data_IF_062912079530
#
_entry.id   IF_062912079530
#
_cell.length_a   1.000
_cell.length_b   1.000
_cell.length_c   1.000
_cell.angle_alpha   90.00
_cell.angle_beta   90.00
_cell.angle_gamma   90.00
#
_symmetry.space_group_name_H-M   'P 1'
#
loop_
_entity.id
_entity.type
_entity.pdbx_description
1 polymer ?
#
# COMPACT_ATOMS: atom_id res chain seq x y z
N UNK A 1 10.14 -11.13 -13.55
CA UNK A 1 9.53 -9.92 -12.89
C UNK A 1 8.37 -10.68 -12.23
N UNK A 2 8.27 -9.96 -10.94
CA UNK A 2 7.71 -10.43 -10.00
C UNK A 2 6.36 -10.75 -10.46
N UNK A 3 5.57 -10.32 -11.74
CA UNK A 3 4.51 -11.02 -12.31
C UNK A 3 4.90 -12.64 -12.69
N UNK A 4 5.72 -13.09 -13.11
CA UNK A 4 6.51 -14.59 -12.78
C UNK A 4 6.07 -15.23 -11.92
N UNK A 5 6.17 -14.75 -10.47
CA UNK A 5 5.60 -15.44 -9.31
C UNK A 5 4.62 -15.38 -9.04
N UNK A 6 3.82 -14.70 -9.23
CA UNK A 6 2.26 -13.54 -8.83
C UNK A 6 1.63 -13.37 -10.14
N UNK A 7 0.98 -13.61 -10.73
CA UNK A 7 -0.12 -13.19 -11.40
C UNK A 7 -1.39 -12.38 -11.45
N UNK A 8 -0.80 -11.10 -11.45
CA UNK A 8 -2.19 -10.14 -10.96
C UNK A 8 -3.10 -10.60 -11.66
N UNK A 9 -4.64 -10.82 -11.58
CA UNK A 9 -5.82 -11.37 -11.71
C UNK A 9 -6.46 -12.28 -12.55
N UNK A 10 -5.10 -13.63 -11.68
CA UNK A 10 -4.98 -14.58 -12.39
C UNK A 10 -5.76 -15.24 -11.04
N UNK A 11 -5.16 -15.42 -10.06
CA UNK A 11 -5.53 -16.15 -8.43
C UNK A 11 -5.85 -15.02 -7.60
N UNK A 12 -7.36 -14.93 -7.30
CA UNK A 12 -8.07 -14.12 -6.44
C UNK A 12 -8.32 -14.62 -5.06
N UNK A 13 -8.53 -13.68 -4.22
CA UNK A 13 -8.44 -14.32 -2.60
C UNK A 13 -7.11 -15.04 -2.26
N UNK A 14 -6.21 -14.79 -2.47
CA UNK A 14 -4.70 -15.71 -2.15
C UNK A 14 -4.27 -14.54 -0.87
N UNK A 15 -3.43 -15.31 -0.02
CA UNK A 15 -2.53 -14.49 0.87
C UNK A 15 -1.10 -14.89 0.92
N UNK A 16 0.11 -13.89 0.79
CA UNK A 16 0.92 -13.81 0.60
C UNK A 16 1.89 -13.55 1.68
N UNK A 17 2.63 -14.58 2.23
CA UNK A 17 3.76 -14.00 3.55
C UNK A 17 5.32 -13.92 3.06
N UNK A 18 5.76 -13.10 3.39
CA UNK A 18 7.35 -12.52 3.18
C UNK A 18 8.24 -12.92 4.35
N UNK A 19 8.62 -13.76 4.37
CA UNK A 19 9.56 -13.57 5.37
C UNK A 19 11.01 -14.25 5.29
N UNK A 20 12.08 -13.39 6.21
CA UNK A 20 13.01 -13.48 6.21
C UNK A 20 13.81 -12.42 6.86
N UNK A 21 15.10 -12.13 7.26
CA UNK A 21 15.88 -11.36 7.91
C UNK A 21 15.47 -9.91 7.76
N UNK A 22 16.73 -8.87 8.45
CA UNK A 22 16.54 -7.28 8.59
C UNK A 22 17.48 -7.35 6.55
N UNK A 23 16.70 -6.74 5.73
CA UNK A 23 17.65 -6.48 4.90
C UNK A 23 17.11 -7.35 3.82
N UNK A 24 16.67 -8.45 4.10
CA UNK A 24 16.86 -9.21 2.79
C UNK A 24 15.37 -8.93 2.11
N UNK A 25 15.30 -7.53 1.53
CA UNK A 25 14.41 -6.75 0.51
C UNK A 25 13.23 -7.36 0.69
N UNK A 26 12.46 -7.23 1.89
CA UNK A 26 11.12 -7.74 2.04
C UNK A 26 9.72 -6.34 1.64
N UNK A 27 10.17 -5.12 1.96
CA UNK A 27 9.71 -3.45 1.47
C UNK A 27 9.69 -3.32 0.41
N UNK A 28 11.15 -3.80 -0.12
CA UNK A 28 11.16 -3.57 -1.24
C UNK A 28 10.72 -4.41 -2.43
N UNK A 29 10.65 -5.90 -1.97
CA UNK A 29 9.26 -6.47 -2.52
C UNK A 29 8.06 -6.04 -2.61
N UNK A 30 7.21 -5.83 -1.52
CA UNK A 30 5.82 -5.29 -1.50
C UNK A 30 6.07 -3.96 -2.42
N UNK A 31 6.60 -3.26 -2.54
CA UNK A 31 6.93 -1.57 -3.23
C UNK A 31 7.23 -2.00 -4.97
N UNK A 32 7.96 -3.20 -4.74
CA UNK A 32 8.06 -3.87 -6.62
C UNK A 32 6.85 -4.25 -7.00
N UNK A 33 5.98 -4.97 -6.24
CA UNK A 33 4.53 -5.97 -6.64
C UNK A 33 3.67 -4.57 -6.49
N UNK A 34 3.63 -3.54 -5.56
CA UNK A 34 2.66 -2.73 -5.83
C UNK A 34 2.86 -1.71 -6.57
N UNK A 35 3.78 -1.32 -7.13
CA UNK A 35 4.10 -0.72 -8.31
C UNK A 35 3.59 -1.05 -9.68
N UNK A 36 4.55 -2.69 -9.97
CA UNK A 36 3.69 -3.32 -10.90
C UNK A 36 2.33 -3.59 -11.50
N UNK A 37 1.64 -3.82 -10.04
CA UNK A 37 -0.06 -4.12 -9.82
C UNK A 37 -0.70 -2.36 -10.41
N UNK A 38 -0.14 -1.55 -10.13
CA UNK A 38 -0.64 -0.20 -9.89
C UNK A 38 -0.46 0.61 -11.44
N UNK A 39 0.53 -0.27 -12.54
CA UNK A 39 1.37 0.07 -13.63
C UNK A 39 0.81 -0.90 -14.53
N UNK A 40 -0.43 -1.85 -14.13
CA UNK A 40 -1.38 -2.66 -14.85
C UNK A 40 -3.02 -2.30 -14.41
N UNK A 41 -2.96 -1.67 -13.64
CA UNK A 41 -4.42 -0.58 -13.55
C UNK A 41 -5.48 -1.61 -12.23
N UNK A 42 -4.61 -2.34 -11.39
CA UNK A 42 -5.28 -2.50 -10.25
C UNK A 42 -5.09 -1.53 -9.37
N UNK A 43 -6.37 -1.93 -8.59
CA UNK A 43 -5.92 -0.71 -7.59
C UNK A 43 -5.74 -1.51 -6.33
N UNK A 44 -4.86 -0.32 -4.98
CA UNK A 44 -3.89 -1.15 -3.78
C UNK A 44 -4.45 -0.23 -3.34
N UNK A 45 -3.98 -1.04 -1.87
CA UNK A 45 -3.98 -0.22 -0.63
C UNK A 45 -3.00 -0.38 0.36
N UNK A 46 -1.89 0.50 0.63
CA UNK A 46 -0.95 -0.37 1.08
C UNK A 46 -0.96 0.41 2.72
N UNK A 47 -1.26 -0.44 3.38
CA UNK A 47 -1.11 -0.51 5.05
C UNK A 47 0.74 -0.61 5.73
N UNK A 48 0.73 0.61 5.94
CA UNK A 48 2.18 0.81 6.97
C UNK A 48 2.34 1.06 8.46
N UNK A 49 3.10 0.55 9.05
CA UNK A 49 3.26 0.38 10.53
C UNK A 49 4.22 0.68 11.12
N UNK A 50 5.75 0.70 10.27
CA UNK A 50 6.98 0.73 10.74
C UNK A 50 7.73 2.11 10.27
N UNK A 51 6.78 2.49 9.04
CA UNK A 51 7.67 3.93 8.53
C UNK A 51 6.65 4.93 7.88
N UNK A 52 6.58 6.12 7.88
CA UNK A 52 5.43 6.31 7.08
C UNK A 52 5.32 6.87 5.48
N UNK A 53 3.90 6.52 5.19
CA UNK A 53 3.61 6.76 3.62
C UNK A 53 4.97 8.16 2.92
N UNK A 54 5.32 9.29 3.39
CA UNK A 54 6.40 9.67 2.88
C UNK A 54 7.63 8.47 2.53
N UNK A 55 8.27 7.83 3.64
CA UNK A 55 9.42 7.11 3.12
C UNK A 55 9.11 6.06 1.90
N UNK A 56 8.42 5.22 1.77
CA UNK A 56 7.81 4.45 1.39
C UNK A 56 7.86 5.44 -0.06
N UNK A 57 7.26 6.36 -0.21
CA UNK A 57 6.90 7.18 -1.45
C UNK A 57 8.67 7.38 -2.24
N UNK A 58 9.37 8.04 -1.73
CA UNK A 58 10.31 8.42 -1.77
C UNK A 58 11.38 7.10 -2.16
N UNK A 59 11.41 6.13 -1.42
CA UNK A 59 11.68 4.28 -1.56
C UNK A 59 11.52 4.14 -3.22
N UNK A 60 10.05 4.20 -3.40
CA UNK A 60 9.37 3.75 -4.63
C UNK A 60 10.23 4.74 -5.51
N UNK A 61 10.44 6.28 -5.38
CA UNK A 61 10.74 7.17 -6.26
C UNK A 61 12.45 6.66 -6.92
N UNK A 62 13.15 6.59 -5.90
CA UNK A 62 14.73 6.14 -6.36
C UNK A 62 14.66 4.86 -7.21
N UNK A 63 13.66 3.76 -7.45
CA UNK A 63 13.35 2.55 -8.20
C UNK A 63 13.19 3.00 -9.37
N UNK A 64 12.66 4.42 -9.62
CA UNK A 64 11.68 4.67 -10.72
C UNK A 64 10.00 4.86 -10.62
N UNK A 65 9.38 4.24 -9.36
CA UNK A 65 8.54 3.60 -9.00
C UNK A 65 7.42 5.00 -8.56
N UNK A 66 6.95 5.81 -9.48
CA UNK A 66 6.12 7.37 -9.33
C UNK A 66 4.53 7.13 -8.63
N UNK A 67 3.61 7.18 -8.06
CA UNK A 67 2.40 6.97 -7.47
C UNK A 67 1.68 7.70 -7.13
N UNK A 68 1.59 8.78 -7.54
CA UNK A 68 1.34 10.66 -6.95
C UNK A 68 0.09 9.89 -7.99
N UNK A 69 -0.40 9.82 -9.07
CA UNK A 69 -0.91 9.65 -9.69
C UNK A 69 -2.57 9.18 -9.60
N UNK A 70 -1.90 8.15 -9.01
CA UNK A 70 -2.77 7.20 -8.53
C UNK A 70 -3.54 7.22 -7.32
N UNK A 71 -2.42 8.05 -6.08
CA UNK A 71 -3.16 8.62 -5.09
C UNK A 71 -4.30 9.66 -5.16
N UNK A 72 -3.84 10.31 -6.43
CA UNK A 72 -4.60 11.55 -6.14
C UNK A 72 -5.51 11.25 -7.36
N UNK A 73 -5.94 10.19 -7.88
CA UNK A 73 -7.18 9.44 -8.68
C UNK A 73 -7.76 8.55 -7.87
N UNK A 74 -7.37 8.48 -6.58
CA UNK A 74 -8.13 7.35 -5.51
C UNK A 74 -8.00 5.96 -5.88
N UNK A 75 -7.01 5.53 -6.96
CA UNK A 75 -6.92 4.37 -7.73
C UNK A 75 -5.49 3.52 -6.35
N UNK A 76 -4.82 4.29 -5.42
CA UNK A 76 -3.68 3.41 -4.66
C UNK A 76 -4.57 4.85 -3.33
N UNK A 77 -4.33 3.85 -2.19
CA UNK A 77 -4.67 4.87 -0.73
C UNK A 77 -3.52 3.87 -0.21
N UNK A 78 -2.73 5.02 0.79
CA UNK A 78 -2.10 4.52 1.98
C UNK A 78 -2.92 4.53 3.16
N UNK A 79 -2.59 3.47 4.38
CA UNK A 79 -2.84 3.50 5.50
C UNK A 79 -1.96 3.35 6.34
N UNK A 80 -1.79 4.67 7.59
CA UNK A 80 -0.57 5.05 7.74
C UNK A 80 -1.09 4.29 9.47
N UNK A 81 -0.41 3.74 9.85
CA UNK A 81 -0.26 3.64 11.34
C UNK A 81 1.02 3.62 11.85
N UNK A 82 2.04 4.31 11.24
CA UNK A 82 3.18 4.79 11.63
C UNK A 82 3.23 6.52 12.42
N UNK A 83 2.69 7.55 11.54
CA UNK A 83 2.97 8.58 11.98
C UNK A 83 2.01 9.46 12.70
N UNK A 84 0.86 8.89 13.00
CA UNK A 84 0.56 9.46 14.47
C UNK A 84 1.17 9.21 15.88
N UNK A 85 1.60 7.65 15.83
CA UNK A 85 2.75 7.37 17.10
C UNK A 85 3.56 7.98 17.21
N UNK A 86 4.29 8.52 15.72
CA UNK A 86 5.59 9.56 15.83
C UNK A 86 5.07 10.91 16.74
N UNK A 87 3.67 11.30 16.26
CA UNK A 87 3.67 12.93 16.81
C UNK A 87 3.63 13.55 15.11
N UNK A 88 3.48 13.22 14.44
CA UNK A 88 3.95 13.24 13.35
C UNK A 88 2.74 13.88 12.82
N UNK A 89 2.53 15.31 12.18
CA UNK A 89 0.82 15.83 11.52
C UNK A 89 0.49 15.30 10.06
N UNK A 90 -0.46 14.68 10.83
CA UNK A 90 -1.50 14.02 9.36
C UNK A 90 -1.61 15.07 8.07
N UNK A 91 -0.59 14.91 6.95
CA UNK A 91 -0.66 15.92 5.74
C UNK A 91 -0.51 14.52 4.87
N UNK A 92 -1.43 14.97 4.04
CA UNK A 92 -1.82 14.23 2.41
C UNK A 92 -2.83 13.63 2.51
N UNK A 93 -2.89 12.42 1.97
CA UNK A 93 -4.36 11.85 1.21
C UNK A 93 -4.09 10.61 2.15
N UNK A 94 -3.21 10.04 2.85
CA UNK A 94 -2.85 8.61 3.85
C UNK A 94 -4.08 9.03 4.60
N UNK A 95 -4.87 7.61 5.26
CA UNK A 95 -5.88 7.46 6.04
C UNK A 95 -4.93 7.36 7.49
N UNK A 96 -4.92 7.53 8.57
CA UNK A 96 -4.46 7.46 9.32
C UNK A 96 -5.04 6.54 10.31
N UNK A 97 -4.69 5.98 11.60
CA UNK A 97 -4.66 4.96 12.53
C UNK A 97 -4.32 5.47 13.17
N UNK A 98 -5.07 6.04 14.43
CA UNK A 98 -4.91 6.55 16.30
C UNK A 98 -3.90 5.04 16.75
N UNK A 99 -4.09 3.80 16.71
CA UNK A 99 -3.79 2.88 16.92
C UNK A 99 -3.23 1.75 16.15
N UNK A 100 -2.09 1.30 15.97
CA UNK A 100 -1.88 0.04 15.06
C UNK A 100 -2.27 -1.40 15.74
N UNK A 101 -2.52 -1.67 16.94
CA UNK A 101 -3.10 -2.76 17.40
C UNK A 101 -4.42 -2.74 17.61
N UNK A 102 -5.27 -1.65 17.23
CA UNK A 102 -6.70 -1.34 17.26
C UNK A 102 -7.37 -2.26 16.12
N UNK A 103 -7.37 -3.69 16.05
CA UNK A 103 -7.93 -4.38 14.58
C UNK A 103 -8.74 -3.98 14.22
N UNK A 104 -10.19 -3.42 15.32
CA UNK A 104 -11.20 -2.99 14.95
C UNK A 104 -11.46 -1.42 14.53
N UNK A 105 -10.57 -0.93 14.94
CA UNK A 105 -9.93 0.75 13.93
C UNK A 105 -9.43 0.53 12.55
N UNK A 106 -8.43 -0.48 12.21
CA UNK A 106 -8.50 -1.07 10.74
C UNK A 106 -9.15 -1.28 10.26
N UNK A 107 -10.43 -2.43 10.80
CA UNK A 107 -11.61 -2.40 9.70
C UNK A 107 -11.72 -1.79 9.72
N UNK A 108 -12.47 -0.58 10.59
CA UNK A 108 -13.35 0.32 9.92
C UNK A 108 -12.81 1.45 8.69
N UNK A 109 -11.38 1.54 9.06
CA UNK A 109 -10.75 2.58 8.31
C UNK A 109 -10.49 1.61 6.71
N UNK A 110 -10.20 0.47 7.07
CA UNK A 110 -9.97 -0.49 5.40
C UNK A 110 -11.38 -0.37 4.61
N UNK A 111 -12.50 -0.56 5.88
CA UNK A 111 -13.80 -0.69 4.95
C UNK A 111 -14.26 0.42 4.19
N UNK A 112 -13.80 2.05 4.70
CA UNK A 112 -13.92 3.01 4.06
C UNK A 112 -13.02 3.20 2.91
N UNK A 113 -11.88 2.82 3.18
CA UNK A 113 -10.95 2.98 2.16
C UNK A 113 -11.49 2.39 0.68
N UNK A 114 -11.74 1.24 1.06
CA UNK A 114 -12.22 0.41 0.29
C UNK A 114 -13.63 0.52 -0.93
N UNK A 115 -14.76 0.98 0.24
CA UNK A 115 -15.81 1.86 -0.87
C UNK A 115 -15.26 3.06 -1.28
N UNK A 116 -14.40 3.93 -0.96
CA UNK A 116 -13.49 5.08 -2.24
C UNK A 116 -12.32 4.78 -3.19
N UNK A 117 -12.37 3.39 -3.18
CA UNK A 117 -11.11 2.92 -4.07
C UNK A 117 -11.88 3.14 -5.44
N UNK A 118 -11.01 3.66 -6.21
CA UNK A 118 -11.55 3.29 -7.60
C UNK A 118 -10.99 2.54 -8.38
N UNK A 119 -11.67 1.52 -9.03
CA UNK A 119 -11.57 -0.09 -9.58
C UNK A 119 -11.68 0.12 -10.99
N UNK A 120 -10.56 0.16 -11.78
CA UNK A 120 -10.98 0.35 -13.27
C UNK A 120 -11.78 -1.38 -13.41
N UNK A 121 -12.94 -1.05 -13.76
CA UNK A 121 -13.64 -2.11 -14.53
C UNK A 121 -12.90 -3.07 -15.37
N UNK A 122 -12.42 -4.20 -14.77
CA UNK A 122 -11.94 -5.09 -15.43
C UNK A 122 -13.07 -5.77 -16.20
N UNK A 123 -12.81 -5.48 -17.73
CA UNK A 123 -14.01 -6.11 -18.76
C UNK A 123 -13.46 -7.52 -19.21
#
# INVERSE_FOLDING_TARGET
MISDLVKFGQLTQVSYMLVGQLGAGKTTYAEAFLAEGISQGFPAVFVTTDVSPRVIRNDMSRHGWTTEIQEASGQFIYIDGYSERMGAPNTGLARSLAKVDDISELGIVLSEVLEKLVVARVV
#
